data_IF_237965040167
#
_entry.id   IF_237965040167
#
_cell.length_a   1.000
_cell.length_b   1.000
_cell.length_c   1.000
_cell.angle_alpha   90.00
_cell.angle_beta   90.00
_cell.angle_gamma   90.00
#
_symmetry.space_group_name_H-M   'P 1'
#
loop_
_entity.id
_entity.type
_entity.pdbx_description
1 polymer ?
#
# COMPACT_ATOMS: atom_id res chain seq x y z
N UNK A 1 22.41 21.70 3.38
CA UNK A 1 22.13 20.23 3.50
C UNK A 1 20.79 19.66 2.79
N UNK A 2 21.41 18.68 2.01
CA UNK A 2 19.87 18.19 0.90
C UNK A 2 19.87 16.81 2.35
N UNK A 3 18.14 17.04 2.47
CA UNK A 3 17.34 15.66 2.64
C UNK A 3 17.08 14.65 1.69
N UNK A 4 17.05 13.68 1.75
CA UNK A 4 16.08 12.32 1.20
C UNK A 4 15.13 11.96 1.42
N UNK A 5 14.04 11.90 0.52
CA UNK A 5 12.86 10.89 1.63
C UNK A 5 12.49 10.02 0.05
N UNK A 6 12.34 8.89 -0.01
CA UNK A 6 11.71 8.17 -0.79
C UNK A 6 9.86 8.15 -0.79
N UNK A 7 9.20 8.09 -2.15
CA UNK A 7 8.20 8.00 -2.29
C UNK A 7 7.18 6.87 -3.02
N UNK A 8 6.15 6.88 -3.02
CA UNK A 8 5.31 6.01 -3.67
C UNK A 8 5.66 4.17 -2.95
N UNK A 9 4.41 3.62 -3.79
CA UNK A 9 4.46 1.76 -3.37
C UNK A 9 5.94 0.88 -3.60
N UNK A 10 6.56 0.95 -2.72
CA UNK A 10 7.50 -0.22 -3.39
C UNK A 10 7.80 -1.45 -3.47
N UNK A 11 8.85 -2.00 -4.26
CA UNK A 11 8.46 -3.48 -4.90
C UNK A 11 8.55 -4.13 -3.48
N UNK A 12 7.61 -5.06 -3.57
CA UNK A 12 7.31 -6.29 -2.76
C UNK A 12 8.88 -7.23 -2.62
N UNK A 13 8.70 -7.90 -1.79
CA UNK A 13 9.78 -9.07 -2.08
C UNK A 13 9.48 -10.23 -2.78
N UNK A 14 10.09 -11.15 -3.09
CA UNK A 14 9.59 -12.64 -3.69
C UNK A 14 9.04 -13.33 -3.10
N UNK A 15 8.99 -13.54 -1.38
CA UNK A 15 8.45 -13.99 -0.45
C UNK A 15 7.09 -13.20 -0.01
N UNK A 16 6.72 -11.50 -0.02
CA UNK A 16 5.47 -11.03 0.06
C UNK A 16 4.63 -11.94 -1.28
N UNK A 17 5.27 -11.25 -2.67
CA UNK A 17 4.66 -11.43 -3.85
C UNK A 17 3.71 -13.03 -3.86
N UNK A 18 4.63 -14.06 -3.24
CA UNK A 18 4.09 -15.56 -2.85
C UNK A 18 2.98 -15.51 -1.95
N UNK A 19 3.16 -14.63 -1.31
CA UNK A 19 1.97 -14.96 0.01
C UNK A 19 0.97 -14.50 -0.50
N UNK A 20 1.09 -13.39 -1.21
CA UNK A 20 0.06 -12.34 -1.79
C UNK A 20 -0.90 -13.86 -2.74
N UNK A 21 -0.29 -14.15 -3.63
CA UNK A 21 -1.12 -15.41 -4.34
C UNK A 21 -1.69 -16.69 -3.67
N UNK A 22 -0.77 -16.83 -2.73
CA UNK A 22 -1.42 -18.20 -1.52
C UNK A 22 -2.21 -17.43 -1.12
N UNK A 23 -2.62 -16.17 -0.66
CA UNK A 23 -3.78 -15.77 -0.39
C UNK A 23 -5.33 -15.70 -0.94
N UNK A 24 -4.75 -14.80 -2.33
CA UNK A 24 -5.49 -14.94 -3.27
C UNK A 24 -6.38 -16.19 -3.89
N UNK A 25 -5.61 -17.04 -3.35
CA UNK A 25 -5.96 -18.91 -3.71
C UNK A 25 -6.17 -19.62 -1.99
N UNK A 26 -6.89 -18.85 -1.20
CA UNK A 26 -7.25 -19.22 -0.02
C UNK A 26 -6.56 -20.09 0.72
N UNK A 27 -5.46 -20.42 0.83
CA UNK A 27 -4.40 -21.22 1.00
C UNK A 27 -3.86 -20.45 2.11
N UNK A 28 -3.56 -19.54 2.81
CA UNK A 28 -3.15 -18.82 3.80
C UNK A 28 -4.03 -17.75 4.57
N UNK A 29 -4.31 -17.65 5.59
CA UNK A 29 -5.55 -16.56 6.16
C UNK A 29 -5.11 -14.97 6.03
N UNK A 30 -5.25 -14.25 6.16
CA UNK A 30 -5.48 -12.69 6.25
C UNK A 30 -4.48 -12.31 7.39
N UNK A 31 -4.47 -12.99 8.24
CA UNK A 31 -3.37 -13.04 9.05
C UNK A 31 -1.91 -13.07 9.31
N UNK A 32 -1.76 -14.23 8.32
CA UNK A 32 -0.36 -14.85 7.59
C UNK A 32 0.03 -13.63 6.71
N UNK A 33 -0.86 -13.12 6.11
CA UNK A 33 -0.66 -12.17 4.92
C UNK A 33 -0.05 -11.02 5.38
N UNK A 34 -0.80 -10.46 6.26
CA UNK A 34 -0.69 -9.02 7.26
C UNK A 34 1.10 -9.20 8.16
N UNK A 35 1.32 -10.66 8.73
CA UNK A 35 2.11 -10.67 9.36
C UNK A 35 3.84 -10.50 8.24
N UNK A 36 3.51 -11.37 7.09
CA UNK A 36 4.30 -10.94 6.13
C UNK A 36 4.38 -9.65 5.47
N UNK A 37 3.76 -8.66 5.20
CA UNK A 37 3.68 -7.59 5.19
C UNK A 37 4.38 -6.88 6.03
N UNK A 38 4.22 -6.72 7.20
CA UNK A 38 4.73 -6.13 8.68
C UNK A 38 6.05 -6.15 8.68
N UNK A 39 6.48 -7.98 8.23
CA UNK A 39 7.81 -8.56 8.17
C UNK A 39 8.43 -7.55 7.37
N UNK A 40 8.13 -7.23 5.86
CA UNK A 40 8.82 -6.74 4.80
C UNK A 40 8.59 -4.85 4.89
N UNK A 41 7.68 -4.44 5.70
CA UNK A 41 7.95 -3.10 6.13
C UNK A 41 8.75 -3.08 6.77
N UNK A 42 9.08 -3.68 8.57
CA UNK A 42 10.07 -3.02 9.08
C UNK A 42 11.54 -3.19 8.36
N UNK A 43 11.67 -3.83 7.47
CA UNK A 43 13.11 -4.14 7.08
C UNK A 43 13.39 -3.08 6.04
N UNK A 44 11.88 -2.74 5.72
CA UNK A 44 12.59 -0.95 4.55
C UNK A 44 12.26 0.10 5.48
N UNK A 45 11.89 0.42 6.87
CA UNK A 45 11.83 1.22 7.40
C UNK A 45 13.58 1.19 8.83
N UNK A 46 13.98 -0.18 8.55
CA UNK A 46 15.52 -0.41 9.61
C UNK A 46 16.45 0.16 8.20
N UNK A 47 16.20 0.06 7.05
CA UNK A 47 17.22 0.44 5.82
C UNK A 47 16.91 1.53 5.88
N UNK A 48 16.08 2.56 5.96
CA UNK A 48 15.99 3.71 5.88
C UNK A 48 16.77 4.47 7.32
N UNK A 49 16.33 4.26 8.22
CA UNK A 49 16.97 4.30 9.53
C UNK A 49 18.44 4.06 9.68
N UNK A 50 18.69 2.94 8.63
CA UNK A 50 20.80 2.86 9.15
C UNK A 50 21.25 3.80 8.24
N UNK A 51 20.45 3.86 6.64
CA UNK A 51 21.00 4.94 5.82
C UNK A 51 21.22 6.46 6.32
N UNK A 52 20.50 6.74 7.31
CA UNK A 52 20.36 8.04 7.83
C UNK A 52 19.63 9.02 7.00
N UNK A 53 18.23 8.37 6.57
CA UNK A 53 17.00 9.22 6.38
C UNK A 53 16.54 10.41 7.17
N UNK A 54 16.05 11.16 6.99
CA UNK A 54 15.43 12.41 7.95
C UNK A 54 14.01 11.53 7.45
N UNK A 55 13.44 11.32 6.30
CA UNK A 55 11.82 10.98 6.63
C UNK A 55 11.64 9.63 6.21
N UNK A 56 11.28 9.21 6.89
CA UNK A 56 10.64 7.71 6.92
C UNK A 56 9.91 7.10 6.43
N UNK A 57 8.87 5.95 5.30
CA UNK A 57 8.24 6.12 5.07
C UNK A 57 8.01 4.13 5.46
N UNK A 58 6.70 3.90 5.35
CA UNK A 58 6.37 2.65 5.39
C UNK A 58 6.65 1.73 4.26
N UNK A 59 7.34 2.28 3.46
CA UNK A 59 7.27 1.82 1.76
C UNK A 59 5.78 1.11 1.40
N UNK A 60 4.50 1.97 1.77
CA UNK A 60 2.62 1.86 1.28
C UNK A 60 2.85 0.22 0.91
N UNK A 61 3.28 -0.61 1.84
CA UNK A 61 3.09 -2.39 1.16
C UNK A 61 1.71 -2.54 1.31
N UNK A 62 0.99 -2.06 1.97
CA UNK A 62 -0.85 -2.07 2.10
C UNK A 62 -1.77 -1.86 1.13
N UNK A 63 -0.32 -0.77 -0.16
CA UNK A 63 -1.45 -0.17 -1.01
C UNK A 63 -1.81 -1.43 -2.03
N UNK A 64 -2.61 -1.75 -2.55
CA UNK A 64 -2.54 -2.32 -3.49
C UNK A 64 -2.66 -1.77 -5.40
N UNK A 65 -2.75 -0.70 -5.29
CA UNK A 65 -2.53 0.72 -6.21
C UNK A 65 -2.81 1.93 -5.23
N UNK A 66 -2.62 2.84 -6.13
CA UNK A 66 -2.89 3.95 -5.74
C UNK A 66 -4.02 4.86 -5.46
N UNK A 67 -5.22 4.02 -5.72
CA UNK A 67 -6.43 4.60 -5.54
C UNK A 67 -7.04 3.76 -4.67
N UNK A 68 -6.45 2.54 -4.51
CA UNK A 68 -7.26 1.22 -3.44
C UNK A 68 -7.79 1.95 -2.19
N UNK A 69 -7.16 2.52 -1.53
CA UNK A 69 -7.78 3.06 0.02
C UNK A 69 -9.03 3.78 -0.40
N UNK A 70 -8.67 5.05 -1.44
CA UNK A 70 -9.92 5.70 -1.36
C UNK A 70 -10.94 5.38 -1.99
N UNK A 71 -10.40 4.02 -3.21
CA UNK A 71 -12.26 3.22 -3.74
C UNK A 71 -12.92 2.57 -2.56
N UNK A 72 -12.03 2.15 -1.34
CA UNK A 72 -12.62 1.07 -0.45
C UNK A 72 -13.21 1.86 0.77
N UNK A 73 -12.80 3.45 0.73
CA UNK A 73 -13.30 3.86 2.04
C UNK A 73 -14.02 5.46 1.61
N UNK A 74 -14.06 5.61 0.50
CA UNK A 74 -14.73 6.78 -0.10
C UNK A 74 -16.37 6.48 -0.58
N UNK A 75 -17.35 7.36 -0.14
CA UNK A 75 -18.90 6.89 -0.49
C UNK A 75 -18.83 7.69 -2.06
N UNK A 76 -19.56 6.97 -3.01
CA UNK A 76 -19.80 7.42 -4.12
C UNK A 76 -18.27 7.25 -4.88
N UNK A 77 -17.68 6.40 -4.79
CA UNK A 77 -16.51 6.28 -5.70
C UNK A 77 -16.42 4.40 -5.72
N UNK A 78 -16.61 4.07 -6.85
CA UNK A 78 -16.80 2.60 -6.73
C UNK A 78 -15.48 2.22 -8.08
N UNK A 79 -14.81 0.51 -7.85
CA UNK A 79 -13.78 0.58 -8.45
C UNK A 79 -14.23 -0.05 -10.45
N UNK A 80 -13.35 0.76 -10.92
CA UNK A 80 -13.67 0.87 -12.85
C UNK A 80 -12.34 -0.44 -12.91
N UNK A 81 -12.29 -0.02 -14.55
CA UNK A 81 -11.67 -0.93 -15.13
C UNK A 81 -9.91 -1.08 -14.52
N UNK A 82 -9.63 -2.41 -15.15
CA UNK A 82 -8.37 -2.22 -14.67
C UNK A 82 -7.25 -1.53 -15.27
N UNK A 83 -6.73 -0.87 -15.52
CA UNK A 83 -6.33 0.70 -16.56
C UNK A 83 -4.57 -0.11 -16.45
N UNK A 84 -3.55 0.42 -17.47
CA UNK A 84 -2.32 0.51 -17.11
C UNK A 84 -1.69 1.97 -16.79
N UNK A 85 -1.03 1.94 -16.22
CA UNK A 85 -0.89 3.25 -16.18
C UNK A 85 0.60 3.89 -16.62
N UNK A 86 0.07 4.65 -17.79
CA UNK A 86 0.78 5.38 -19.17
C UNK A 86 1.20 3.66 -19.83
N UNK A 87 2.52 3.95 -20.42
CA UNK A 87 3.64 3.10 -20.59
C UNK A 87 4.40 2.72 -19.74
N UNK A 88 3.90 2.10 -18.73
CA UNK A 88 4.53 0.94 -17.45
C UNK A 88 4.01 -0.40 -17.66
N UNK A 89 4.58 -0.92 -16.43
CA UNK A 89 4.01 -2.22 -16.03
C UNK A 89 3.18 -2.12 -14.83
N UNK A 90 3.10 -0.77 -14.38
CA UNK A 90 1.89 -1.16 -13.19
C UNK A 90 0.44 -0.70 -13.50
N UNK A 91 -0.26 -1.21 -13.18
CA UNK A 91 -2.18 -1.57 -13.25
C UNK A 91 -2.75 -0.97 -12.14
N UNK A 92 -3.91 -0.18 -12.22
CA UNK A 92 -4.38 0.41 -11.58
C UNK A 92 -6.11 0.16 -11.27
N UNK A 93 -6.69 0.37 -10.55
CA UNK A 93 -8.64 0.45 -11.01
C UNK A 93 -8.47 1.48 -10.73
N UNK A 94 -9.17 2.09 -12.23
CA UNK A 94 -9.49 3.44 -12.27
C UNK A 94 -11.12 3.81 -11.61
N UNK A 95 -10.73 4.71 -10.51
CA UNK A 95 -12.07 4.88 -9.54
C UNK A 95 -12.98 5.98 -10.67
N UNK A 96 -14.22 5.38 -10.22
CA UNK A 96 -15.69 5.85 -11.04
C UNK A 96 -15.67 6.58 -10.05
N UNK A 97 -16.06 8.20 -10.17
CA UNK A 97 -17.07 8.99 -8.95
C UNK A 97 -18.78 8.99 -9.68
N UNK A 98 -19.45 8.17 -8.87
CA UNK A 98 -20.76 7.82 -9.63
C UNK A 98 -22.05 8.68 -8.66
N UNK A 99 -21.55 9.49 -7.45
CA UNK A 99 -22.25 9.93 -6.54
C UNK A 99 -21.89 11.17 -5.74
N UNK A 100 -21.99 11.41 -4.89
CA UNK A 100 -21.45 12.86 -4.19
C UNK A 100 -20.60 11.97 -2.77
N UNK A 101 -19.35 12.52 -3.04
CA UNK A 101 -18.36 11.90 -2.29
C UNK A 101 -18.58 12.23 -0.63
N UNK A 102 -18.94 11.60 -0.12
CA UNK A 102 -18.78 11.63 1.56
C UNK A 102 -17.81 10.31 1.96
N UNK A 103 -17.22 10.62 2.98
CA UNK A 103 -16.47 9.86 4.14
C UNK A 103 -16.84 10.00 5.53
N UNK A 104 -16.93 9.08 6.43
CA UNK A 104 -17.91 9.20 7.66
C UNK A 104 -16.33 9.19 8.55
N UNK A 105 -14.88 8.22 8.46
CA UNK A 105 -13.88 8.31 9.10
C UNK A 105 -12.53 8.16 8.38
N UNK A 106 -11.92 8.84 9.21
CA UNK A 106 -10.09 8.54 9.03
C UNK A 106 -10.17 7.10 8.49
N UNK A 107 -9.90 6.81 7.33
CA UNK A 107 -9.37 5.55 7.11
C UNK A 107 -7.84 5.27 6.59
N UNK A 108 -6.70 6.48 6.07
CA UNK A 108 -5.71 6.13 5.99
C UNK A 108 -4.35 5.49 6.94
N UNK A 109 -4.88 5.50 8.12
CA UNK A 109 -4.66 4.46 9.20
C UNK A 109 -4.30 3.10 8.95
N UNK A 110 -4.94 2.61 8.38
CA UNK A 110 -5.53 1.32 7.71
C UNK A 110 -4.76 0.66 6.83
N UNK A 111 -4.00 1.51 5.94
CA UNK A 111 -3.19 1.51 4.91
C UNK A 111 -1.44 1.71 5.34
N UNK A 112 -1.27 2.60 6.38
CA UNK A 112 -0.10 2.59 6.55
C UNK A 112 0.48 2.23 8.30
N UNK A 113 1.33 1.85 8.35
CA UNK A 113 1.91 1.14 9.79
C UNK A 113 2.17 2.27 10.74
N UNK A 114 1.06 3.20 10.84
CA UNK A 114 1.74 4.25 12.04
C UNK A 114 2.88 4.06 13.03
N UNK A 115 2.17 2.48 13.81
CA UNK A 115 2.77 2.26 14.63
C UNK A 115 4.22 1.36 14.72
N UNK A 116 4.92 1.66 13.76
CA UNK A 116 5.98 1.44 12.90
C UNK A 116 7.12 2.98 12.66
N UNK A 117 6.60 3.66 12.71
CA UNK A 117 6.99 5.20 11.94
C UNK A 117 7.27 5.68 13.60
N UNK A 118 6.27 5.46 14.36
CA UNK A 118 6.54 6.50 15.70
C UNK A 118 8.06 6.52 16.49
#
# INVERSE_FOLDING_TARGET
MVDIQLTGIFPRSNELIRATWDYEKGKIDKETLENKIEKDTKRIIELQLQTGFRYITDGMLLWQDLFRPFVENIEGISPGPLTRWFNNNTFFRKPIIDNKLSSSRTFLHEYIYVDLLS
#
